data_IF_036231693483
#
_entry.id   IF_036231693483
#
_cell.length_a   1.000
_cell.length_b   1.000
_cell.length_c   1.000
_cell.angle_alpha   90.00
_cell.angle_beta   90.00
_cell.angle_gamma   90.00
#
_symmetry.space_group_name_H-M   'P 1'
#
loop_
_entity.id
_entity.type
_entity.pdbx_description
1 polymer ?
#
# COMPACT_ATOMS: atom_id res chain seq x y z
N UNK A 1 -1.59 -1.88 14.37
CA UNK A 1 -0.85 -2.49 14.03
C UNK A 1 -1.25 -2.62 12.20
N UNK A 2 -0.26 -3.26 11.84
CA UNK A 2 -0.36 -3.41 9.95
C UNK A 2 -0.73 -5.14 9.99
N UNK A 3 -1.50 -5.26 8.52
CA UNK A 3 -1.35 -6.57 8.58
C UNK A 3 -0.19 -7.72 8.00
N UNK A 4 -0.30 -8.93 8.72
CA UNK A 4 0.66 -10.00 8.53
C UNK A 4 0.96 -9.94 6.79
N UNK A 5 -0.15 -10.39 6.04
CA UNK A 5 0.34 -9.91 4.83
C UNK A 5 1.52 -9.03 3.96
N UNK A 6 1.32 -7.60 4.76
CA UNK A 6 2.09 -6.52 4.63
C UNK A 6 3.69 -6.88 4.56
N UNK A 7 3.63 -7.18 6.61
CA UNK A 7 5.05 -7.51 7.11
C UNK A 7 5.81 -8.56 5.92
N UNK A 8 5.45 -10.12 5.43
CA UNK A 8 5.68 -10.80 4.66
C UNK A 8 6.08 -9.57 3.24
N UNK A 9 5.42 -9.02 2.29
CA UNK A 9 5.58 -8.28 1.47
C UNK A 9 7.17 -7.91 1.86
N UNK A 10 7.21 -6.60 2.38
CA UNK A 10 8.23 -5.88 2.93
C UNK A 10 9.31 -7.40 3.41
N UNK A 11 9.38 -8.43 4.03
CA UNK A 11 10.23 -9.24 4.53
C UNK A 11 10.53 -9.67 2.78
N UNK A 12 10.33 -10.26 2.14
CA UNK A 12 10.95 -10.67 1.28
C UNK A 12 11.30 -9.67 -0.24
N UNK A 13 10.36 -8.36 0.17
CA UNK A 13 11.02 -7.60 -1.22
C UNK A 13 10.60 -8.01 -2.20
N UNK A 14 9.31 -8.65 -2.35
CA UNK A 14 9.01 -8.37 -3.64
C UNK A 14 7.43 -8.97 -3.47
N UNK A 15 6.66 -9.27 -4.62
CA UNK A 15 5.52 -9.51 -4.38
C UNK A 15 5.46 -11.44 -4.30
N UNK A 16 3.95 -11.49 -4.03
CA UNK A 16 4.39 -12.64 -3.08
C UNK A 16 2.33 -12.93 -3.12
N UNK A 17 2.30 -14.29 -3.72
CA UNK A 17 1.52 -15.27 -3.76
C UNK A 17 0.78 -15.96 -2.42
N UNK A 18 -0.22 -15.29 -2.18
CA UNK A 18 -0.98 -15.93 -0.75
C UNK A 18 -1.83 -17.04 -1.13
N UNK A 19 -1.61 -17.20 -2.26
CA UNK A 19 -2.82 -18.94 -2.67
C UNK A 19 -1.74 -19.60 -2.63
N UNK A 20 -0.05 -19.50 -2.85
CA UNK A 20 0.75 -20.70 -3.43
C UNK A 20 2.17 -20.43 -2.93
N UNK A 21 2.37 -18.93 -2.88
CA UNK A 21 4.29 -19.18 -2.23
C UNK A 21 3.95 -19.27 -0.83
N UNK A 22 2.82 -18.57 0.16
CA UNK A 22 2.71 -18.18 1.34
C UNK A 22 1.45 -18.12 1.73
N UNK A 23 1.12 -19.06 2.50
CA UNK A 23 -0.44 -19.72 3.11
C UNK A 23 -0.96 -19.09 3.89
N UNK A 24 -1.59 -17.73 4.53
CA UNK A 24 -1.86 -17.50 5.91
C UNK A 24 -3.30 -18.25 6.61
N UNK A 25 -3.20 -17.89 7.83
CA UNK A 25 -4.48 -18.63 8.48
C UNK A 25 -4.73 -18.13 9.71
N UNK A 26 -6.18 -17.58 10.13
CA UNK A 26 -6.40 -17.12 11.57
C UNK A 26 -7.65 -18.30 11.56
N UNK A 27 -7.41 -18.59 12.88
CA UNK A 27 -8.06 -19.67 13.86
C UNK A 27 -9.12 -18.73 14.74
N UNK A 28 -9.09 -17.35 14.85
CA UNK A 28 -9.71 -16.40 15.68
C UNK A 28 -8.94 -15.47 16.81
N UNK A 29 -7.16 -16.22 16.57
CA UNK A 29 -6.55 -15.18 17.36
C UNK A 29 -5.50 -14.74 16.59
N UNK A 30 -5.44 -14.40 15.28
CA UNK A 30 -4.81 -13.67 14.55
C UNK A 30 -4.71 -14.44 13.61
N UNK A 31 -3.59 -14.00 12.68
CA UNK A 31 -3.39 -14.15 11.42
C UNK A 31 -1.75 -14.79 11.45
N UNK A 32 -1.57 -15.54 11.10
CA UNK A 32 -0.29 -16.55 11.13
C UNK A 32 -0.15 -17.19 9.64
N UNK A 33 1.60 -17.84 9.49
CA UNK A 33 1.63 -18.22 8.51
C UNK A 33 1.71 -19.65 8.40
N UNK A 34 0.81 -20.53 7.48
CA UNK A 34 0.31 -22.04 7.66
C UNK A 34 1.18 -22.52 7.08
N UNK A 35 1.75 -22.36 5.84
CA UNK A 35 3.01 -22.52 4.50
C UNK A 35 3.95 -21.57 4.20
N UNK A 36 5.04 -21.85 4.31
CA UNK A 36 5.89 -21.15 3.23
C UNK A 36 6.98 -21.74 2.54
N UNK A 37 6.32 -21.42 0.89
CA UNK A 37 7.12 -22.00 -0.05
C UNK A 37 8.46 -21.32 -0.81
N UNK A 38 8.42 -20.26 -0.09
CA UNK A 38 9.43 -19.25 -0.70
C UNK A 38 10.63 -20.01 -0.33
N UNK A 39 11.92 -19.62 -1.44
CA UNK A 39 13.50 -20.41 -1.37
C UNK A 39 14.17 -19.47 -0.36
N UNK A 40 13.33 -18.11 0.62
CA UNK A 40 14.33 -18.03 1.18
C UNK A 40 13.87 -18.18 2.98
N UNK A 41 14.61 -17.78 3.58
CA UNK A 41 14.17 -18.71 5.08
C UNK A 41 12.74 -17.66 5.58
N UNK A 42 11.84 -18.20 6.50
CA UNK A 42 11.05 -18.22 6.93
C UNK A 42 10.86 -17.04 7.75
N UNK A 43 10.32 -15.98 7.82
CA UNK A 43 10.92 -14.85 8.86
C UNK A 43 10.37 -15.69 10.28
N UNK A 44 11.31 -14.71 11.45
CA UNK A 44 10.49 -15.14 12.79
C UNK A 44 9.59 -14.04 13.46
N UNK A 45 9.33 -14.39 14.23
CA UNK A 45 8.22 -13.11 14.96
C UNK A 45 9.01 -11.90 15.18
N UNK A 46 10.14 -12.25 15.89
CA UNK A 46 10.79 -11.02 15.90
C UNK A 46 11.04 -9.65 14.85
N UNK A 47 11.65 -10.34 13.71
CA UNK A 47 11.66 -10.29 12.40
C UNK A 47 10.49 -9.23 11.77
N UNK A 48 9.37 -10.26 12.05
CA UNK A 48 7.86 -9.60 11.34
C UNK A 48 7.24 -8.23 12.39
N UNK A 49 7.72 -7.97 13.67
CA UNK A 49 7.19 -7.30 14.72
C UNK A 49 8.32 -5.97 14.14
N UNK A 50 9.57 -6.52 13.96
CA UNK A 50 10.41 -5.41 13.57
C UNK A 50 10.34 -4.58 12.25
N UNK A 51 9.29 -5.11 11.64
CA UNK A 51 8.57 -4.61 10.29
C UNK A 51 7.28 -3.89 10.17
N UNK A 52 6.87 -3.69 11.31
CA UNK A 52 4.94 -3.31 11.81
C UNK A 52 5.19 -1.70 11.23
N UNK A 53 6.30 -1.06 12.06
CA UNK A 53 5.55 0.30 11.70
C UNK A 53 5.86 0.60 10.19
N UNK A 54 7.33 0.18 9.75
CA UNK A 54 7.23 0.71 8.02
C UNK A 54 5.86 -0.50 7.37
N UNK A 55 5.27 -1.30 7.79
CA UNK A 55 4.12 -1.97 7.28
C UNK A 55 2.85 -1.20 7.43
N UNK A 56 2.99 -0.57 8.93
CA UNK A 56 1.94 0.80 8.74
C UNK A 56 1.84 1.95 8.34
N UNK A 57 3.13 2.27 7.69
CA UNK A 57 3.47 3.12 6.92
C UNK A 57 2.90 3.01 5.72
N UNK A 58 3.23 2.33 4.96
CA UNK A 58 3.56 1.60 3.59
C UNK A 58 1.72 1.42 3.56
N UNK A 59 1.02 0.90 4.50
CA UNK A 59 -0.42 0.98 4.26
C UNK A 59 -1.29 2.18 4.62
N UNK A 60 -0.85 2.93 5.13
CA UNK A 60 -1.33 4.24 5.09
C UNK A 60 -1.13 4.94 4.44
N UNK A 61 0.12 4.77 3.41
CA UNK A 61 0.57 5.53 2.32
C UNK A 61 -0.05 4.85 0.88
N UNK A 62 -0.83 3.81 1.09
CA UNK A 62 -1.67 3.19 -0.12
C UNK A 62 -2.95 3.51 -0.30
N UNK A 63 -3.34 3.65 1.16
CA UNK A 63 -5.23 4.81 1.57
C UNK A 63 -5.14 5.62 0.71
N UNK A 64 -3.72 6.79 1.30
CA UNK A 64 -3.47 7.62 1.04
C UNK A 64 -3.59 8.20 -0.99
N UNK A 65 -2.73 6.90 -1.45
CA UNK A 65 -2.70 6.67 -2.90
C UNK A 65 -4.33 6.85 -3.59
N UNK A 66 -5.58 5.77 -2.57
CA UNK A 66 -6.28 5.59 -3.31
C UNK A 66 -7.36 6.90 -3.03
N UNK A 67 -7.08 7.39 -1.77
CA UNK A 67 -8.04 8.69 -1.62
C UNK A 67 -7.54 9.98 -2.82
N UNK A 68 -6.13 10.11 -2.92
CA UNK A 68 -5.25 11.24 -3.94
C UNK A 68 -6.15 10.80 -5.68
N UNK A 69 -6.10 9.44 -6.14
CA UNK A 69 -6.60 8.99 -7.00
C UNK A 69 -8.53 9.37 -7.28
N UNK A 70 -9.10 8.95 -5.76
CA UNK A 70 -10.37 8.93 -5.93
C UNK A 70 -10.62 10.84 -6.02
N UNK A 71 -9.32 11.44 -5.62
CA UNK A 71 -10.17 13.24 -5.62
C UNK A 71 -9.81 13.75 -7.43
N UNK A 72 -8.76 13.10 -7.83
CA UNK A 72 -7.86 12.86 -9.06
C UNK A 72 -9.02 13.26 -10.18
N UNK A 73 -10.23 12.24 -10.04
CA UNK A 73 -10.97 11.59 -10.66
C UNK A 73 -10.92 11.03 -12.35
N UNK A 74 -11.61 10.50 -12.74
CA UNK A 74 -11.75 9.37 -14.25
C UNK A 74 -10.68 10.33 -15.04
N UNK A 75 -10.00 9.49 -15.57
CA UNK A 75 -8.84 10.01 -16.35
C UNK A 75 -9.39 10.74 -17.74
N UNK A 76 -10.31 10.23 -18.39
CA UNK A 76 -11.47 11.44 -19.35
C UNK A 76 -11.97 12.68 -19.10
N UNK A 77 -11.73 12.56 -17.88
CA UNK A 77 -12.26 13.79 -17.11
C UNK A 77 -11.54 14.50 -16.92
N UNK A 78 -10.01 14.69 -16.22
CA UNK A 78 -8.98 14.96 -16.09
C UNK A 78 -8.71 15.72 -17.47
N UNK A 79 -8.55 15.24 -18.81
CA UNK A 79 -8.24 15.41 -20.14
C UNK A 79 -9.19 16.40 -20.54
N UNK A 80 -10.70 16.18 -20.15
CA UNK A 80 -11.55 17.29 -20.19
C UNK A 80 -11.32 18.83 -19.81
N UNK A 81 -10.97 18.64 -18.01
CA UNK A 81 -10.15 19.40 -17.40
C UNK A 81 -9.54 20.79 -18.21
N UNK A 82 -8.23 19.45 -18.52
CA UNK A 82 -7.12 20.50 -19.63
C UNK A 82 -7.78 21.52 -20.74
N UNK A 83 -8.59 20.77 -21.34
CA UNK A 83 -8.77 20.94 -22.65
C UNK A 83 -9.75 22.22 -22.58
N UNK A 84 -10.53 22.42 -21.19
CA UNK A 84 -11.21 23.57 -20.92
C UNK A 84 -10.96 24.53 -20.28
N UNK A 85 -10.35 24.23 -19.35
CA UNK A 85 -9.47 25.38 -18.65
C UNK A 85 -8.09 25.63 -18.77
N UNK A 86 -6.60 24.56 -19.09
CA UNK A 86 -6.13 24.76 -19.34
C UNK A 86 -4.87 23.93 -18.34
N UNK A 87 -3.76 23.46 -18.49
CA UNK A 87 -2.94 22.59 -18.18
C UNK A 87 -2.53 22.96 -16.82
N UNK A 88 -2.10 24.52 -16.77
CA UNK A 88 -1.97 25.81 -15.02
C UNK A 88 -3.00 24.69 -14.06
N UNK A 89 -4.04 25.16 -14.54
CA UNK A 89 -5.43 24.87 -13.86
C UNK A 89 -5.34 23.27 -13.31
N UNK A 90 -5.46 22.40 -14.09
CA UNK A 90 -5.12 21.35 -13.71
C UNK A 90 -3.98 20.64 -12.93
N UNK A 91 -2.79 21.31 -12.89
CA UNK A 91 -2.02 21.25 -11.68
C UNK A 91 -2.00 21.51 -10.98
N UNK A 92 -2.46 22.37 -10.79
CA UNK A 92 -3.15 23.52 -9.13
C UNK A 92 -3.26 22.77 -8.38
N UNK A 93 -4.71 22.45 -9.29
CA UNK A 93 -5.91 21.16 -8.67
C UNK A 93 -5.31 20.17 -7.80
N UNK A 94 -4.04 19.08 -9.01
CA UNK A 94 -3.29 18.10 -8.62
C UNK A 94 -2.24 18.45 -7.18
N UNK A 95 -1.91 19.24 -7.53
CA UNK A 95 -0.85 19.89 -6.74
C UNK A 95 -1.82 19.85 -5.24
N UNK A 96 -2.70 20.47 -5.26
CA UNK A 96 -3.49 21.15 -3.80
C UNK A 96 -4.22 19.50 -3.32
N UNK A 97 -4.61 18.40 -3.72
CA UNK A 97 -4.89 17.54 -3.82
C UNK A 97 -3.33 16.38 -2.52
N UNK A 98 -2.48 16.90 -3.36
CA UNK A 98 -1.41 15.90 -3.04
C UNK A 98 -0.52 16.95 -1.85
N UNK A 99 -1.03 18.03 -1.65
CA UNK A 99 -0.98 18.81 -0.30
C UNK A 99 -1.53 18.72 0.64
N UNK A 100 -3.19 18.49 0.26
CA UNK A 100 -4.01 18.14 1.47
C UNK A 100 -4.10 16.63 2.53
N UNK A 101 -3.14 16.11 1.27
CA UNK A 101 -3.56 14.11 1.25
C UNK A 101 -2.14 13.73 1.38
N UNK A 102 -1.09 14.18 2.39
CA UNK A 102 0.36 14.11 2.09
C UNK A 102 0.64 12.86 2.56
N UNK A 103 2.14 12.09 2.03
CA UNK A 103 2.25 11.03 2.51
C UNK A 103 3.23 10.30 3.72
N UNK A 104 2.81 9.85 4.28
CA UNK A 104 3.36 9.66 5.59
C UNK A 104 5.28 9.03 5.10
N UNK A 105 5.99 9.67 6.19
CA UNK A 105 8.10 9.10 6.22
C UNK A 105 8.09 8.24 6.99
N UNK A 106 9.29 7.18 6.57
CA UNK A 106 9.52 6.42 7.23
C UNK A 106 10.53 6.59 8.14
#
# INVERSE_FOLDING_TARGET
MANLSTKIKLYANQEVDFLNDVILQDDGQGAYIKEWNLPIAKPTQAQLDALDAQATTYENNEKIKATRKSLYGAWDKQLEEIYDNGIDSWKARIAQIKADNPKENN
#
